data_IF_498948987295
#
_entry.id   IF_498948987295
#
_cell.length_a   1.000
_cell.length_b   1.000
_cell.length_c   1.000
_cell.angle_alpha   90.00
_cell.angle_beta   90.00
_cell.angle_gamma   90.00
#
_symmetry.space_group_name_H-M   'P 1'
#
loop_
_entity.id
_entity.type
_entity.pdbx_description
1 polymer ?
#
# COMPACT_ATOMS: atom_id res chain seq x y z
N UNK A 1 -35.51 -13.61 63.14
CA UNK A 1 -35.07 -11.77 63.16
C UNK A 1 -33.63 -11.94 62.98
N UNK A 2 -33.03 -11.70 61.71
CA UNK A 2 -32.07 -11.73 61.03
C UNK A 2 -31.15 -10.50 61.75
N UNK A 3 -30.00 -10.73 62.09
CA UNK A 3 -28.95 -10.21 63.12
C UNK A 3 -28.23 -9.88 62.01
N UNK A 4 -28.48 -8.07 60.98
CA UNK A 4 -27.77 -7.50 60.48
C UNK A 4 -25.99 -6.99 61.13
N UNK A 5 -25.54 -7.40 61.81
CA UNK A 5 -24.47 -6.87 62.26
C UNK A 5 -23.28 -7.13 61.70
N UNK A 6 -23.10 -7.69 60.62
CA UNK A 6 -21.69 -7.82 59.87
C UNK A 6 -22.12 -7.03 58.51
N UNK A 7 -22.97 -5.89 58.94
CA UNK A 7 -23.06 -4.98 58.02
C UNK A 7 -21.03 -4.31 57.93
N UNK A 8 -20.31 -4.77 56.76
CA UNK A 8 -18.86 -4.36 56.20
C UNK A 8 -18.14 -3.21 57.08
N UNK A 9 -17.93 -3.71 58.09
CA UNK A 9 -16.75 -3.10 58.37
C UNK A 9 -15.14 -2.93 57.64
N UNK A 10 -15.62 -1.28 57.06
CA UNK A 10 -14.26 -1.00 56.57
C UNK A 10 -13.43 -0.17 57.71
N UNK A 11 -12.57 -1.15 57.98
CA UNK A 11 -11.59 -0.46 59.26
C UNK A 11 -10.61 -0.24 58.50
N UNK A 12 -10.34 0.85 58.64
CA UNK A 12 -8.92 1.47 57.75
C UNK A 12 -8.03 1.10 58.40
N UNK A 13 -7.03 0.24 57.23
CA UNK A 13 -5.58 0.17 57.42
C UNK A 13 -5.12 -1.15 56.19
N UNK A 14 -4.30 -0.40 55.39
CA UNK A 14 -3.55 -0.84 54.28
C UNK A 14 -3.83 -0.68 53.10
N UNK A 15 -2.88 -0.52 52.13
CA UNK A 15 -2.92 0.20 51.00
C UNK A 15 -3.19 -1.36 49.94
N UNK A 16 -4.26 -0.86 49.59
CA UNK A 16 -5.01 -2.24 48.73
C UNK A 16 -6.53 -1.57 47.64
N UNK A 17 -6.58 -2.10 46.57
CA UNK A 17 -7.69 -1.67 46.34
C UNK A 17 -9.15 -3.02 46.17
N UNK A 18 -10.17 -2.39 46.59
CA UNK A 18 -11.44 -2.94 46.96
C UNK A 18 -11.31 -3.52 45.84
N UNK A 19 -12.17 -4.92 45.46
CA UNK A 19 -12.55 -5.65 43.86
C UNK A 19 -13.39 -4.50 43.15
N UNK A 20 -14.60 -3.74 44.02
CA UNK A 20 -15.21 -3.24 43.38
C UNK A 20 -14.72 -2.06 42.12
N UNK A 21 -13.61 -1.42 43.62
CA UNK A 21 -13.19 -0.33 42.02
C UNK A 21 -12.30 -0.86 41.26
N UNK A 22 -11.25 -1.74 41.18
CA UNK A 22 -10.71 -2.73 40.72
C UNK A 22 -11.78 -2.98 39.53
N UNK A 23 -12.79 -3.81 39.69
CA UNK A 23 -13.54 -3.87 38.50
C UNK A 23 -13.99 -2.14 37.72
N UNK A 24 -14.62 -1.35 38.52
CA UNK A 24 -14.85 0.06 38.01
C UNK A 24 -13.44 0.71 37.01
N UNK A 25 -12.19 0.38 37.64
CA UNK A 25 -11.31 0.99 37.16
C UNK A 25 -10.95 0.31 35.49
N UNK A 26 -11.15 -0.85 35.72
CA UNK A 26 -11.06 -2.28 34.49
C UNK A 26 -12.37 -1.50 33.26
N UNK A 27 -13.17 -1.55 33.79
CA UNK A 27 -14.83 -0.94 33.05
C UNK A 27 -14.66 0.43 32.13
N UNK A 28 -13.50 1.31 33.10
CA UNK A 28 -13.33 2.86 32.57
C UNK A 28 -12.12 2.51 31.33
N UNK A 29 -11.21 2.17 31.72
CA UNK A 29 -10.04 1.18 30.65
C UNK A 29 -10.29 0.82 29.81
N UNK A 30 -11.47 -0.21 29.41
CA UNK A 30 -11.81 -0.82 28.75
C UNK A 30 -13.17 0.43 27.72
N UNK A 31 -13.70 0.75 28.19
CA UNK A 31 -14.25 2.34 27.58
C UNK A 31 -13.14 2.91 26.58
N UNK A 32 -12.26 3.35 27.80
CA UNK A 32 -11.42 4.43 27.29
C UNK A 32 -10.44 3.82 25.97
N UNK A 33 -9.99 2.50 26.17
CA UNK A 33 -9.31 1.88 25.16
C UNK A 33 -9.80 1.59 23.91
N UNK A 34 -11.42 1.48 23.84
CA UNK A 34 -11.91 0.72 22.43
C UNK A 34 -11.95 1.88 21.30
N UNK A 35 -11.77 3.15 21.72
CA UNK A 35 -11.91 4.23 20.42
C UNK A 35 -10.05 4.67 20.00
N UNK A 36 -9.24 4.08 21.10
CA UNK A 36 -8.09 4.19 21.12
C UNK A 36 -7.40 3.52 19.80
N UNK A 37 -8.08 1.82 19.89
CA UNK A 37 -7.69 0.51 19.12
C UNK A 37 -8.06 0.80 18.26
N UNK A 38 -10.13 1.16 17.80
CA UNK A 38 -10.34 1.66 16.45
C UNK A 38 -9.99 2.95 16.01
N UNK A 39 -9.55 4.02 16.02
CA UNK A 39 -8.59 4.76 15.81
C UNK A 39 -6.84 4.58 15.29
N UNK A 40 -6.03 3.68 15.96
CA UNK A 40 -4.76 3.28 15.71
C UNK A 40 -5.03 1.50 14.38
N UNK A 41 -6.21 1.01 14.46
CA UNK A 41 -6.41 0.43 13.71
C UNK A 41 -6.38 0.80 12.04
N UNK A 42 -7.87 2.06 12.07
CA UNK A 42 -8.23 3.03 11.20
C UNK A 42 -6.58 3.34 10.33
N UNK A 43 -5.58 4.49 10.84
CA UNK A 43 -4.57 4.43 10.77
C UNK A 43 -3.38 3.80 9.96
N UNK A 44 -3.57 2.43 10.75
CA UNK A 44 -2.36 1.26 10.20
C UNK A 44 -3.10 1.02 8.87
N UNK A 45 -4.23 0.65 8.76
CA UNK A 45 -4.57 0.59 7.49
C UNK A 45 -4.80 1.35 6.06
N UNK A 46 -4.66 3.07 6.54
CA UNK A 46 -4.16 3.77 5.90
C UNK A 46 -2.99 3.83 5.59
N UNK A 47 -2.16 3.65 6.25
CA UNK A 47 -0.83 3.47 6.53
C UNK A 47 -0.24 2.35 5.34
N UNK A 48 -0.88 1.22 5.73
CA UNK A 48 -0.87 -0.49 4.59
C UNK A 48 -0.98 0.44 3.71
N UNK A 49 -2.47 0.88 3.27
CA UNK A 49 -3.02 0.77 1.72
C UNK A 49 -1.81 1.96 1.26
N UNK A 50 -1.41 3.48 1.58
CA UNK A 50 -0.62 4.16 1.45
C UNK A 50 0.98 3.09 0.89
N UNK A 51 1.70 2.62 1.38
CA UNK A 51 2.87 2.09 1.33
C UNK A 51 2.36 0.88 0.45
N UNK A 52 1.66 0.25 0.27
CA UNK A 52 1.53 -0.44 -0.84
C UNK A 52 0.79 -0.55 -2.22
N UNK A 53 0.52 1.32 -2.21
CA UNK A 53 0.47 1.79 -3.78
C UNK A 53 1.80 2.49 -4.37
N UNK A 54 2.77 2.74 -2.93
CA UNK A 54 3.78 3.12 -3.06
C UNK A 54 5.06 2.25 -3.84
N UNK A 55 5.10 1.27 -3.13
CA UNK A 55 5.13 -0.08 -3.55
C UNK A 55 4.99 -0.93 -5.10
N UNK A 56 4.22 -0.72 -5.69
CA UNK A 56 3.41 -1.19 -6.83
C UNK A 56 3.94 -0.18 -8.00
N UNK A 57 3.94 1.07 -7.34
CA UNK A 57 5.14 2.11 -8.27
C UNK A 57 6.41 2.13 -8.28
N UNK A 58 7.20 1.61 -7.31
CA UNK A 58 8.41 1.42 -7.43
C UNK A 58 8.53 0.10 -8.19
N UNK A 59 7.66 -1.36 -8.04
CA UNK A 59 7.71 -2.46 -8.84
C UNK A 59 7.56 -1.50 -10.46
N UNK A 60 6.39 -0.83 -10.70
CA UNK A 60 6.81 -0.49 -11.80
C UNK A 60 7.58 0.36 -12.57
N UNK A 61 8.52 1.02 -11.87
CA UNK A 61 9.54 1.55 -12.61
C UNK A 61 11.05 0.61 -12.60
N UNK A 62 11.30 0.02 -11.57
CA UNK A 62 12.50 -1.26 -11.40
C UNK A 62 11.61 -2.01 -13.02
N UNK A 63 10.53 -2.38 -12.84
CA UNK A 63 10.16 -3.73 -14.29
C UNK A 63 10.49 -2.69 -15.68
N UNK A 64 10.59 -1.53 -15.77
CA UNK A 64 10.46 -0.30 -16.71
C UNK A 64 12.41 -0.72 -17.26
N UNK A 65 12.92 -0.13 -16.31
CA UNK A 65 14.19 -0.18 -16.10
C UNK A 65 14.29 -1.75 -16.70
N UNK A 66 14.62 -3.00 -15.72
CA UNK A 66 14.42 -4.38 -16.19
C UNK A 66 14.33 -4.74 -17.58
N UNK A 67 13.05 -4.04 -18.05
CA UNK A 67 12.39 -4.35 -19.26
C UNK A 67 13.25 -3.64 -20.77
N UNK A 68 13.85 -2.43 -20.25
CA UNK A 68 14.48 -1.43 -21.49
C UNK A 68 15.74 -1.95 -21.38
N UNK A 69 16.64 -2.66 -20.19
CA UNK A 69 18.02 -3.84 -20.39
C UNK A 69 17.74 -4.59 -21.07
N UNK A 70 16.58 -5.73 -21.10
CA UNK A 70 16.45 -6.46 -21.99
C UNK A 70 16.26 -6.29 -23.26
N UNK A 71 15.65 -5.33 -23.76
CA UNK A 71 14.82 -4.70 -24.76
C UNK A 71 16.21 -4.08 -25.69
N UNK A 72 17.51 -3.77 -25.29
CA UNK A 72 18.13 -3.00 -25.75
C UNK A 72 19.22 -4.24 -26.26
N UNK A 73 19.38 -5.10 -25.38
CA UNK A 73 20.00 -6.62 -25.57
C UNK A 73 19.25 -7.48 -26.74
N UNK A 74 17.75 -7.49 -27.10
CA UNK A 74 17.41 -8.20 -27.70
C UNK A 74 16.67 -7.24 -28.85
N UNK A 75 16.50 -6.29 -28.75
CA UNK A 75 15.86 -5.62 -30.25
C UNK A 75 14.58 -5.78 -30.55
N UNK A 76 14.06 -7.07 -30.06
CA UNK A 76 12.99 -7.44 -30.84
C UNK A 76 11.40 -7.80 -29.99
N UNK A 77 12.17 -7.76 -28.60
CA UNK A 77 10.92 -8.03 -27.64
C UNK A 77 10.44 -6.06 -26.84
N UNK A 78 9.50 -5.84 -27.58
CA UNK A 78 8.93 -4.36 -27.50
C UNK A 78 8.08 -4.50 -26.55
N UNK A 79 7.59 -5.59 -25.84
CA UNK A 79 6.80 -6.06 -24.79
C UNK A 79 7.15 -7.06 -23.79
N UNK A 80 6.63 -7.20 -22.62
CA UNK A 80 6.88 -7.92 -21.29
C UNK A 80 6.01 -8.24 -20.70
N UNK A 81 5.52 -9.14 -19.91
CA UNK A 81 4.93 -9.27 -19.05
C UNK A 81 5.74 -9.88 -17.77
N UNK A 82 4.76 -9.78 -16.48
CA UNK A 82 5.17 -9.64 -15.40
C UNK A 82 4.18 -10.05 -14.17
N UNK A 83 3.85 -11.30 -13.44
CA UNK A 83 3.17 -11.48 -12.40
C UNK A 83 3.72 -10.93 -11.14
N UNK A 84 3.37 -10.68 -9.86
CA UNK A 84 4.00 -10.67 -8.40
C UNK A 84 2.65 -10.45 -7.94
N UNK A 85 3.05 -11.56 -6.72
CA UNK A 85 2.21 -12.45 -5.36
C UNK A 85 1.61 -11.24 -4.71
N UNK A 86 3.22 -10.64 -4.34
CA UNK A 86 2.89 -9.87 -2.67
C UNK A 86 3.79 -8.45 -3.24
N UNK A 87 2.77 -7.28 -3.04
CA UNK A 87 1.25 -7.44 -3.52
C UNK A 87 0.76 -7.72 -4.98
N UNK A 88 -0.24 -8.60 -4.56
CA UNK A 88 -0.73 -9.22 -6.27
C UNK A 88 -0.77 -7.93 -7.57
N UNK A 89 -0.07 -8.45 -8.19
CA UNK A 89 0.08 -6.92 -9.55
C UNK A 89 0.67 -7.79 -10.84
N UNK A 90 0.20 -7.37 -11.57
CA UNK A 90 0.15 -7.61 -13.42
C UNK A 90 0.77 -6.31 -13.25
N UNK A 91 2.10 -6.73 -14.37
CA UNK A 91 3.11 -5.22 -14.56
C UNK A 91 2.91 -5.93 -16.31
N UNK A 92 3.04 -5.03 -17.18
CA UNK A 92 2.71 -4.64 -18.60
C UNK A 92 3.80 -3.94 -19.00
N UNK A 93 4.64 -4.25 -20.08
CA UNK A 93 5.68 -3.22 -20.27
C UNK A 93 5.43 -3.25 -21.85
N UNK A 94 5.24 -2.00 -22.61
CA UNK A 94 5.51 -1.80 -24.08
C UNK A 94 6.21 -0.81 -24.62
N UNK A 95 6.67 -0.87 -25.34
CA UNK A 95 7.46 0.22 -26.38
C UNK A 95 6.27 0.51 -27.75
N UNK A 96 5.50 1.61 -27.77
CA UNK A 96 4.71 1.95 -28.75
C UNK A 96 5.55 3.27 -29.37
N UNK A 97 4.83 3.54 -30.65
CA UNK A 97 5.14 4.56 -31.58
C UNK A 97 4.82 5.99 -30.96
N UNK A 98 5.32 6.79 -30.59
CA UNK A 98 5.14 8.01 -29.63
C UNK A 98 3.71 8.97 -30.58
N UNK A 99 2.74 9.45 -30.11
CA UNK A 99 1.88 10.11 -30.88
C UNK A 99 2.23 11.42 -31.88
N UNK A 100 1.38 11.61 -32.58
CA UNK A 100 1.65 12.36 -34.04
C UNK A 100 2.20 13.59 -33.27
N UNK A 101 1.80 13.86 -32.36
CA UNK A 101 2.11 15.35 -31.62
C UNK A 101 3.72 15.46 -31.08
N UNK A 102 3.89 14.62 -30.99
CA UNK A 102 5.48 14.32 -30.03
C UNK A 102 6.60 13.96 -31.33
N UNK A 103 5.67 13.16 -32.07
CA UNK A 103 7.23 13.14 -33.64
C UNK A 103 7.04 14.31 -34.31
N UNK A 104 6.12 15.32 -34.03
CA UNK A 104 6.62 16.40 -34.75
C UNK A 104 7.70 17.07 -34.04
N UNK A 105 7.93 17.46 -33.23
CA UNK A 105 8.98 17.80 -32.12
C UNK A 105 10.51 16.68 -32.39
N UNK A 106 10.54 15.85 -32.52
CA UNK A 106 11.22 14.77 -32.70
C UNK A 106 10.95 13.38 -32.98
N UNK A 107 11.54 13.12 -34.43
CA UNK A 107 10.96 11.93 -35.49
C UNK A 107 10.86 10.45 -35.03
N UNK A 108 12.43 10.94 -34.08
CA UNK A 108 12.62 8.97 -33.48
C UNK A 108 12.48 9.06 -31.76
N UNK A 109 11.57 9.68 -31.61
CA UNK A 109 10.93 9.17 -30.05
C UNK A 109 9.65 7.90 -30.13
N UNK A 110 9.91 7.79 -29.29
CA UNK A 110 8.96 6.07 -28.80
C UNK A 110 7.95 6.54 -27.12
N UNK A 111 7.03 5.98 -26.87
CA UNK A 111 6.73 5.58 -25.71
C UNK A 111 6.68 4.41 -24.64
N UNK A 112 7.71 4.69 -24.07
CA UNK A 112 7.86 3.18 -23.28
C UNK A 112 6.88 3.55 -21.80
N UNK A 113 6.04 2.32 -21.98
CA UNK A 113 4.99 2.35 -21.01
C UNK A 113 4.70 1.44 -20.07
N UNK A 114 4.47 1.57 -18.87
CA UNK A 114 4.48 0.24 -18.23
C UNK A 114 3.13 0.62 -17.27
N UNK A 115 2.21 -0.40 -17.56
CA UNK A 115 0.84 -0.60 -16.82
C UNK A 115 1.08 -1.33 -15.67
N UNK A 116 0.50 -1.29 -14.43
CA UNK A 116 0.42 -2.03 -13.27
C UNK A 116 -0.83 -1.93 -12.78
N UNK A 117 -1.31 -3.52 -12.83
CA UNK A 117 -3.03 -3.80 -12.74
C UNK A 117 -2.89 -4.39 -11.77
N UNK A 118 -3.89 -4.27 -10.23
CA UNK A 118 -4.05 -5.27 -9.14
C UNK A 118 -5.82 -5.12 -9.05
N UNK A 119 -5.83 -6.00 -7.93
CA UNK A 119 -7.55 -6.01 -7.66
C UNK A 119 -7.45 -5.43 -5.77
N UNK A 120 -8.27 -4.99 -5.56
CA UNK A 120 -9.01 -4.51 -4.10
C UNK A 120 -9.89 -4.68 -3.89
N UNK A 121 -10.89 -5.32 -3.19
CA UNK A 121 -12.04 -5.58 -2.61
C UNK A 121 -12.82 -5.34 -4.08
N UNK A 122 -12.41 -6.03 -4.80
CA UNK A 122 -13.24 -6.45 -5.94
C UNK A 122 -13.55 -5.04 -7.28
N UNK A 123 -12.56 -4.19 -6.57
CA UNK A 123 -12.60 -3.48 -7.73
C UNK A 123 -11.03 -3.54 -8.34
N UNK A 124 -11.11 -3.62 -10.01
CA UNK A 124 -9.68 -3.33 -10.38
C UNK A 124 -9.18 -2.04 -10.88
N UNK A 125 -7.98 -1.74 -10.13
CA UNK A 125 -7.27 -0.51 -10.46
C UNK A 125 -6.57 -0.57 -11.52
N UNK A 126 -5.81 0.53 -11.99
CA UNK A 126 -4.84 0.72 -13.17
C UNK A 126 -3.70 1.76 -13.32
N UNK A 127 -2.48 1.82 -12.76
CA UNK A 127 -1.57 3.03 -13.43
C UNK A 127 -1.04 2.65 -14.09
N UNK A 128 0.24 3.77 -14.89
CA UNK A 128 0.42 3.96 -15.88
C UNK A 128 1.29 4.99 -15.90
N UNK A 129 2.76 4.21 -15.79
CA UNK A 129 4.18 4.89 -16.16
C UNK A 129 4.46 5.12 -17.13
N UNK A 130 4.59 6.29 -17.71
CA UNK A 130 4.90 6.91 -19.19
C UNK A 130 6.07 7.61 -19.38
N UNK A 131 7.32 7.37 -20.14
CA UNK A 131 8.07 7.91 -20.59
C UNK A 131 8.50 8.00 -22.03
N UNK A 132 9.26 8.75 -22.37
CA UNK A 132 9.87 8.77 -23.84
C UNK A 132 11.03 9.05 -23.98
N UNK A 133 11.30 7.77 -25.16
CA UNK A 133 12.60 6.56 -25.28
C UNK A 133 12.83 7.75 -26.32
N UNK A 134 13.71 8.05 -25.99
CA UNK A 134 14.96 8.66 -27.91
C UNK A 134 15.85 7.91 -28.43
N UNK A 135 15.39 7.23 -29.78
CA UNK A 135 16.44 6.28 -30.47
C UNK A 135 17.01 7.19 -31.18
N UNK A 136 18.80 7.92 -31.21
CA UNK A 136 19.43 8.54 -32.18
C UNK A 136 19.32 7.53 -33.46
N UNK A 137 19.35 8.11 -34.65
CA UNK A 137 19.88 7.21 -35.87
C UNK A 137 21.18 7.11 -35.88
N UNK A 138 21.47 5.75 -35.91
CA UNK A 138 22.60 5.46 -36.12
C UNK A 138 23.30 5.78 -37.28
N UNK A 139 24.18 6.89 -37.30
CA UNK A 139 25.12 7.54 -38.60
C UNK A 139 25.57 6.38 -39.16
N UNK A 140 24.66 5.91 -40.33
CA UNK A 140 25.45 5.52 -40.92
C UNK A 140 26.89 6.01 -41.72
#
# INVERSE_FOLDING_TARGET
>A
MFNLRNMIRSRNSTTGFTLIEVLFAMAIIGLALTPLIINQSNLLRWVARQSTLLYRTYLGEQFMIDSYIKFEQDNRQRSARKQVEDPETTLIFRIEESSPAIKKLCRNIYTQKVTVEWEEAGTKYTDKLITFLFLPELKK
#
